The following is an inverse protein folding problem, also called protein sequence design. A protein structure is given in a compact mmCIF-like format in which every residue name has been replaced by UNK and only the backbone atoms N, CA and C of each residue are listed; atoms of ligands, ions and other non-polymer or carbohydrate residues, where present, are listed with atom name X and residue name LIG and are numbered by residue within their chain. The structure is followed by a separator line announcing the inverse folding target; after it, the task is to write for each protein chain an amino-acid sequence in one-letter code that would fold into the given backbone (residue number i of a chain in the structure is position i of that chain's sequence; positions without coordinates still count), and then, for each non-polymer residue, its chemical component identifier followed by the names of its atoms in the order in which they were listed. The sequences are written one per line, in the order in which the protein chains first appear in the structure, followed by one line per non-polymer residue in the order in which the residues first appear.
data_IF_370344574152
#
_entry.id   IF_370344574152
#
_cell.length_a   1.000
_cell.length_b   1.000
_cell.length_c   1.000
_cell.angle_alpha   90.00
_cell.angle_beta   90.00
_cell.angle_gamma   90.00
#
_symmetry.space_group_name_H-M   'P 1'
#
loop_
_entity.id
_entity.type
_entity.pdbx_description
1 polymer ?
#
# COMPACT_ATOMS: atom_id res chain seq x y z
N UNK A 1 20.42 -28.49 -2.99
CA UNK A 1 19.05 -28.59 -4.03
C UNK A 1 18.26 -28.09 -2.44
N UNK A 2 17.32 -26.45 -2.79
CA UNK A 2 16.85 -26.18 -2.04
C UNK A 2 15.76 -27.01 -1.98
N UNK A 3 14.07 -27.80 -1.50
CA UNK A 3 13.14 -27.67 -1.70
C UNK A 3 12.13 -26.96 -1.27
N UNK A 4 11.49 -26.13 -2.30
CA UNK A 4 10.05 -25.18 -1.76
C UNK A 4 8.38 -25.63 -1.93
N UNK A 5 7.99 -25.29 -1.21
CA UNK A 5 6.05 -26.06 -1.43
C UNK A 5 5.38 -24.49 -1.31
N UNK A 6 4.57 -24.51 -2.46
CA UNK A 6 4.27 -23.35 -2.60
C UNK A 6 2.45 -23.25 -1.97
N UNK A 7 1.89 -22.73 -1.57
CA UNK A 7 0.59 -22.60 -0.73
C UNK A 7 -0.25 -21.54 -1.69
N UNK A 8 -1.33 -22.37 -2.41
CA UNK A 8 -2.05 -21.72 -3.17
C UNK A 8 -1.41 -21.38 -4.97
N UNK A 9 -1.93 -22.18 -5.87
CA UNK A 9 -1.56 -21.98 -7.21
C UNK A 9 -2.53 -20.56 -8.11
N UNK A 10 -3.00 -19.77 -7.92
CA UNK A 10 -3.92 -18.51 -8.24
C UNK A 10 -2.68 -17.90 -9.32
N UNK A 11 -3.21 -16.36 -9.48
CA UNK A 11 -2.57 -15.98 -10.26
C UNK A 11 -1.10 -15.37 -9.42
N UNK A 12 -0.33 -15.65 -8.24
CA UNK A 12 0.70 -15.52 -7.68
C UNK A 12 1.05 -16.46 -8.36
N UNK A 13 0.41 -17.71 -7.44
CA UNK A 13 1.30 -18.62 -7.08
C UNK A 13 2.34 -19.27 -8.58
N UNK A 14 1.23 -19.47 -9.43
CA UNK A 14 1.44 -19.51 -10.83
C UNK A 14 2.59 -19.35 -11.72
N UNK A 15 2.43 -17.76 -10.92
CA UNK A 15 3.74 -16.90 -11.74
C UNK A 15 4.50 -17.34 -10.87
N UNK A 16 4.63 -17.23 -9.90
CA UNK A 16 5.99 -18.10 -9.18
C UNK A 16 6.69 -19.41 -9.91
N UNK A 17 5.78 -20.28 -10.00
CA UNK A 17 6.17 -21.82 -10.52
C UNK A 17 6.68 -21.15 -11.67
N UNK A 18 6.21 -20.59 -12.86
CA UNK A 18 6.62 -20.45 -13.50
C UNK A 18 8.03 -19.09 -13.92
N UNK A 19 8.21 -18.64 -12.79
CA UNK A 19 9.19 -18.11 -12.81
C UNK A 19 10.67 -18.82 -12.53
N UNK A 20 10.35 -19.75 -11.64
CA UNK A 20 11.61 -20.76 -10.48
C UNK A 20 11.76 -21.77 -11.56
N UNK A 21 10.62 -22.34 -12.76
CA UNK A 21 10.62 -23.15 -14.04
C UNK A 21 11.76 -22.88 -14.90
N UNK A 22 11.03 -21.14 -15.57
CA UNK A 22 11.45 -20.79 -16.65
C UNK A 22 13.37 -20.33 -16.75
N UNK A 23 13.88 -19.54 -15.27
CA UNK A 23 14.20 -18.99 -15.13
C UNK A 23 15.53 -20.09 -14.08
N UNK A 24 15.13 -21.50 -14.15
CA UNK A 24 16.17 -21.97 -13.62
C UNK A 24 18.25 -21.84 -13.30
N UNK A 25 18.12 -22.02 -14.46
CA UNK A 25 19.83 -22.11 -14.47
C UNK A 25 20.11 -21.00 -13.75
N UNK A 26 19.80 -19.57 -13.73
CA UNK A 26 19.82 -18.06 -13.83
C UNK A 26 19.62 -17.80 -12.05
N UNK A 27 18.49 -18.46 -11.74
CA UNK A 27 18.26 -18.54 -10.02
C UNK A 27 19.04 -19.49 -9.28
N UNK A 28 19.55 -20.37 -9.93
CA UNK A 28 20.44 -21.24 -8.98
C UNK A 28 21.81 -21.08 -8.84
N UNK A 29 22.23 -19.57 -10.09
CA UNK A 29 23.81 -19.29 -9.87
C UNK A 29 23.26 -17.80 -8.63
N UNK A 30 22.04 -17.43 -9.06
CA UNK A 30 22.35 -16.41 -8.29
C UNK A 30 22.13 -16.89 -6.42
N UNK A 31 21.09 -18.11 -6.43
CA UNK A 31 20.57 -18.70 -5.22
C UNK A 31 22.08 -19.50 -4.55
N UNK A 32 23.33 -19.67 -5.47
CA UNK A 32 24.40 -20.29 -5.28
C UNK A 32 23.98 -22.07 -5.33
N UNK A 33 22.61 -22.49 -5.11
CA UNK A 33 22.48 -23.86 -5.22
C UNK A 33 21.24 -24.12 -6.04
N UNK A 34 20.64 -25.15 -6.53
CA UNK A 34 19.19 -25.13 -6.98
C UNK A 34 18.33 -25.37 -6.23
N UNK A 35 16.81 -24.50 -6.95
CA UNK A 35 16.04 -24.22 -5.98
C UNK A 35 15.15 -25.33 -7.08
N UNK A 36 14.05 -26.29 -6.10
CA UNK A 36 13.14 -27.11 -6.40
C UNK A 36 11.78 -27.16 -5.71
N UNK A 37 10.24 -27.27 -6.87
CA UNK A 37 9.43 -27.34 -6.51
C UNK A 37 9.43 -28.93 -5.94
N UNK A 38 8.63 -28.79 -4.58
CA UNK A 38 8.54 -30.02 -4.45
C UNK A 38 6.90 -30.54 -4.39
N UNK A 39 6.21 -29.50 -3.56
CA UNK A 39 4.80 -29.59 -3.43
C UNK A 39 3.93 -28.16 -3.38
N UNK A 40 2.92 -28.02 -4.09
CA UNK A 40 2.14 -27.18 -4.35
C UNK A 40 0.30 -27.34 -3.92
N UNK A 41 0.12 -26.76 -2.62
CA UNK A 41 -1.23 -27.23 -2.05
C UNK A 41 -2.17 -25.43 -2.93
N UNK A 42 -2.78 -26.62 -3.70
CA UNK A 42 -4.26 -25.75 -4.17
C UNK A 42 -5.64 -26.88 -4.36
N UNK A 43 -6.95 -26.35 -3.74
CA UNK A 43 -8.00 -27.16 -3.58
C UNK A 43 -8.36 -27.80 -5.14
N UNK A 44 -8.10 -26.95 -6.27
CA UNK A 44 -8.30 -27.09 -7.54
C UNK A 44 -7.58 -28.12 -8.20
N UNK A 45 -7.74 -28.59 -9.37
CA UNK A 45 -6.71 -29.64 -10.18
C UNK A 45 -6.08 -29.33 -11.48
N UNK A 46 -5.14 -29.28 -11.67
CA UNK A 46 -4.26 -29.41 -12.87
C UNK A 46 -3.85 -30.30 -13.46
N UNK A 47 -4.61 -31.07 -14.10
CA UNK A 47 -4.28 -32.12 -15.01
C UNK A 47 -3.12 -31.84 -16.36
N UNK A 48 -3.72 -30.91 -16.76
CA UNK A 48 -2.60 -30.22 -18.05
C UNK A 48 -1.78 -29.28 -17.86
N UNK A 49 -0.98 -29.31 -16.51
CA UNK A 49 0.01 -28.94 -16.21
C UNK A 49 1.43 -29.54 -16.61
N UNK A 50 2.83 -29.62 -16.79
CA UNK A 50 3.30 -30.54 -16.69
C UNK A 50 4.20 -31.06 -15.49
N UNK A 51 3.60 -30.47 -14.25
CA UNK A 51 4.06 -30.72 -13.03
C UNK A 51 2.58 -30.56 -12.52
N UNK A 52 1.79 -31.66 -12.82
CA UNK A 52 0.66 -32.04 -11.82
C UNK A 52 0.87 -33.33 -10.54
N UNK A 53 2.02 -33.48 -10.80
CA UNK A 53 2.31 -34.77 -10.24
C UNK A 53 2.76 -34.20 -8.51
N UNK A 54 2.66 -32.82 -8.81
CA UNK A 54 3.68 -31.76 -7.33
C UNK A 54 2.06 -31.17 -6.74
N UNK A 55 0.66 -31.50 -7.13
CA UNK A 55 0.13 -30.94 -6.08
C UNK A 55 -0.61 -31.42 -5.38
N UNK A 56 -1.32 -31.27 -4.09
CA UNK A 56 -1.71 -31.62 -3.20
C UNK A 56 -2.69 -31.30 -2.58
N UNK A 57 -3.92 -31.24 -1.96
CA UNK A 57 -5.10 -30.93 -1.47
C UNK A 57 -4.73 -30.97 0.20
N UNK A 58 -4.18 -31.41 0.73
CA UNK A 58 -3.65 -31.94 2.72
C UNK A 58 -2.14 -30.88 2.56
N UNK A 59 -2.76 -30.26 3.57
CA UNK A 59 -1.35 -29.51 3.94
C UNK A 59 -0.59 -29.87 5.25
N UNK A 60 -0.92 -31.08 5.45
CA UNK A 60 0.50 -32.17 6.28
C UNK A 60 0.85 -32.45 5.44
N UNK A 61 1.34 -33.05 4.35
CA UNK A 61 2.19 -33.30 3.25
C UNK A 61 2.91 -32.35 3.03
N UNK A 62 3.14 -30.95 3.43
CA UNK A 62 3.84 -29.65 3.25
C UNK A 62 4.49 -29.68 5.26
N UNK A 63 4.00 -29.45 6.00
CA UNK A 63 4.21 -29.32 6.93
C UNK A 63 5.02 -30.52 7.88
N UNK A 64 4.65 -31.86 7.41
CA UNK A 64 5.36 -32.92 7.83
C UNK A 64 6.82 -33.29 7.24
N UNK A 65 6.73 -33.00 5.65
CA UNK A 65 7.55 -33.25 4.97
C UNK A 65 9.23 -32.40 5.57
N UNK A 66 10.35 -33.23 5.83
CA UNK A 66 11.61 -32.88 6.39
C UNK A 66 11.96 -32.29 5.20
N UNK A 67 12.04 -32.21 3.82
CA UNK A 67 12.90 -31.88 2.58
C UNK A 67 12.26 -30.49 2.33
N UNK A 68 11.54 -30.19 2.87
CA UNK A 68 10.94 -29.02 2.53
C UNK A 68 11.44 -27.67 3.94
N UNK A 69 12.33 -26.70 3.38
CA UNK A 69 12.97 -26.02 3.98
C UNK A 69 12.28 -24.50 3.93
N UNK A 70 11.58 -24.11 2.38
CA UNK A 70 11.10 -22.41 2.36
C UNK A 70 9.73 -23.03 2.44
N UNK A 71 8.86 -21.92 2.21
CA UNK A 71 7.38 -22.59 1.79
C UNK A 71 6.92 -20.77 1.58
N UNK A 72 6.22 -20.84 0.48
CA UNK A 72 5.40 -19.65 -0.23
C UNK A 72 4.07 -19.65 -0.27
N UNK A 73 3.93 -18.79 0.82
CA UNK A 73 2.25 -18.12 0.46
C UNK A 73 1.99 -17.21 0.05
N UNK A 74 0.67 -17.72 -1.25
CA UNK A 74 0.07 -16.59 -2.24
C UNK A 74 -1.71 -17.29 -1.94
N UNK A 75 -1.96 -17.37 -1.17
CA UNK A 75 -3.08 -18.06 -1.41
C UNK A 75 -4.10 -16.59 -1.30
N UNK A 76 -3.51 -15.88 -0.06
CA UNK A 76 -4.84 -13.97 -0.04
C UNK A 76 -5.57 -14.64 1.19
N UNK A 77 -6.30 -13.70 1.87
CA UNK A 77 -6.69 -13.39 3.23
C UNK A 77 -5.98 -13.91 4.18
N UNK A 78 -6.81 -13.52 5.43
CA UNK A 78 -6.29 -14.19 6.68
C UNK A 78 -6.18 -15.36 6.81
N UNK A 79 -7.20 -16.44 6.85
CA UNK A 79 -6.95 -17.58 7.55
C UNK A 79 -7.71 -18.32 5.69
N UNK A 80 -7.21 -19.77 5.44
CA UNK A 80 -6.20 -20.38 6.81
C UNK A 80 -4.75 -19.85 6.44
N UNK A 81 -4.44 -18.92 5.99
CA UNK A 81 -2.60 -18.01 5.56
C UNK A 81 -2.08 -18.31 7.25
N UNK A 82 -3.40 -17.48 7.62
CA UNK A 82 -1.99 -17.54 8.90
C UNK A 82 -1.51 -18.75 9.72
N UNK A 83 -2.92 -19.70 10.19
CA UNK A 83 -2.73 -20.81 10.84
C UNK A 83 -1.68 -21.78 10.10
N UNK A 84 -1.66 -21.97 8.36
CA UNK A 84 -0.55 -22.63 7.94
C UNK A 84 0.79 -21.89 7.80
N UNK A 85 0.66 -20.46 7.81
CA UNK A 85 2.35 -19.94 8.15
C UNK A 85 2.49 -20.05 9.45
N UNK A 86 1.83 -20.14 10.36
CA UNK A 86 2.38 -20.31 11.85
C UNK A 86 2.75 -21.42 12.11
N UNK A 87 1.79 -22.36 11.39
CA UNK A 87 2.57 -24.08 11.57
C UNK A 87 3.66 -24.47 10.83
N UNK A 88 4.20 -23.67 9.67
CA UNK A 88 5.30 -23.65 9.00
C UNK A 88 6.21 -23.08 9.77
N UNK A 89 6.45 -22.18 10.50
CA UNK A 89 7.64 -21.53 11.03
C UNK A 89 7.78 -22.03 12.56
N UNK A 90 6.94 -22.54 13.03
CA UNK A 90 6.63 -23.49 13.97
C UNK A 90 7.40 -24.58 14.04
N UNK A 91 7.40 -25.54 12.74
CA UNK A 91 7.74 -26.53 12.10
C UNK A 91 9.17 -26.58 11.69
N UNK A 92 9.74 -25.21 11.92
CA UNK A 92 11.67 -25.30 11.28
C UNK A 92 11.78 -24.94 10.01
N UNK A 93 10.32 -24.24 9.15
CA UNK A 93 10.44 -24.04 7.77
C UNK A 93 10.47 -22.67 7.76
N UNK A 94 11.21 -21.92 7.13
CA UNK A 94 10.92 -20.51 6.62
C UNK A 94 9.79 -20.27 5.78
N UNK A 95 9.66 -18.86 5.73
CA UNK A 95 8.21 -18.68 4.84
C UNK A 95 8.42 -17.23 4.29
N UNK A 96 8.24 -17.46 3.03
CA UNK A 96 7.99 -16.34 1.82
C UNK A 96 6.65 -15.50 1.65
N UNK A 97 6.30 -14.55 1.82
CA UNK A 97 4.38 -14.33 1.47
C UNK A 97 4.16 -13.01 1.07
N UNK A 98 3.21 -13.20 -0.40
CA UNK A 98 2.85 -11.98 -1.07
C UNK A 98 1.55 -11.60 -0.38
N UNK A 99 1.17 -12.03 0.98
CA UNK A 99 -0.17 -11.59 1.82
C UNK A 99 -0.19 -10.48 2.51
N UNK A 100 -0.59 -9.10 2.16
CA UNK A 100 -0.37 -8.00 3.00
C UNK A 100 -1.15 -7.78 3.83
N UNK A 101 -2.72 -8.87 3.62
CA UNK A 101 -3.30 -8.63 5.01
C UNK A 101 -2.99 -9.38 6.30
N UNK A 102 -2.31 -10.31 5.67
CA UNK A 102 -1.64 -11.76 7.06
C UNK A 102 -0.28 -10.36 7.18
N UNK A 103 0.48 -10.05 6.58
CA UNK A 103 1.42 -8.84 7.46
C UNK A 103 1.20 -7.63 7.96
N UNK A 104 -0.25 -7.05 7.73
CA UNK A 104 -0.49 -6.03 8.31
C UNK A 104 -1.67 -6.04 9.87
N UNK A 105 -1.70 -7.53 9.75
CA UNK A 105 -2.58 -8.20 10.39
C UNK A 105 -2.03 -8.69 11.78
N UNK A 106 -0.58 -9.47 11.24
CA UNK A 106 -0.19 -10.58 11.88
C UNK A 106 1.27 -10.40 11.92
N UNK A 107 2.47 -9.55 11.16
CA UNK A 107 3.43 -9.17 10.57
C UNK A 107 4.34 -9.42 11.69
N UNK A 108 3.60 -8.76 13.23
CA UNK A 108 4.83 -8.55 14.88
C UNK A 108 4.96 -10.02 15.11
N UNK A 109 3.65 -10.81 15.26
CA UNK A 109 3.44 -12.07 16.03
C UNK A 109 4.52 -13.28 15.24
N UNK A 110 4.37 -13.37 13.82
CA UNK A 110 5.13 -14.00 13.07
C UNK A 110 6.31 -13.60 12.87
N UNK A 111 6.80 -12.63 12.72
CA UNK A 111 8.76 -11.94 12.68
C UNK A 111 8.58 -12.77 14.00
N UNK A 112 8.10 -12.28 15.50
CA UNK A 112 8.89 -12.97 16.69
C UNK A 112 9.10 -14.34 16.82
N UNK A 113 7.65 -15.46 16.00
CA UNK A 113 8.01 -16.52 15.99
C UNK A 113 9.20 -17.10 14.96
N UNK A 114 9.59 -16.10 14.10
CA UNK A 114 10.21 -16.43 12.87
C UNK A 114 11.80 -16.44 13.82
N UNK A 115 12.02 -15.31 14.43
CA UNK A 115 13.17 -15.09 15.19
C UNK A 115 13.21 -15.78 16.47
N UNK A 116 12.73 -16.46 17.16
CA UNK A 116 12.54 -17.42 18.33
C UNK A 116 12.62 -18.62 17.91
N UNK A 117 12.30 -19.14 16.46
CA UNK A 117 12.79 -20.50 16.02
C UNK A 117 14.20 -20.18 14.98
N UNK A 118 14.79 -19.32 14.79
CA UNK A 118 15.74 -18.48 14.04
C UNK A 118 16.30 -18.81 12.65
N UNK A 119 14.29 -18.78 12.37
CA UNK A 119 14.03 -18.65 11.00
C UNK A 119 13.40 -17.37 10.45
N UNK A 120 13.77 -17.12 8.93
CA UNK A 120 13.35 -15.64 8.65
C UNK A 120 12.03 -16.20 7.81
N UNK A 121 11.01 -14.55 7.90
CA UNK A 121 10.10 -14.59 7.41
C UNK A 121 9.94 -13.44 6.42
N UNK A 122 9.88 -13.50 5.53
CA UNK A 122 9.87 -12.62 4.16
C UNK A 122 8.81 -12.38 3.61
N UNK A 123 8.52 -10.88 3.25
CA UNK A 123 6.86 -10.29 2.85
C UNK A 123 7.40 -8.95 1.31
N UNK A 124 8.34 -9.23 0.79
CA UNK A 124 8.44 -8.00 -0.41
C UNK A 124 7.60 -8.46 -1.57
N UNK A 125 6.83 -8.93 -1.36
CA UNK A 125 5.79 -8.89 -2.44
C UNK A 125 4.72 -8.55 -2.16
N UNK A 126 4.53 -8.45 -0.39
CA UNK A 126 3.25 -7.89 0.04
C UNK A 126 2.91 -6.30 -0.24
N UNK A 127 3.62 -5.74 -0.67
CA UNK A 127 3.98 -4.04 -0.88
C UNK A 127 4.55 -3.78 -2.36
N UNK A 128 3.87 -3.03 -2.92
CA UNK A 128 4.54 -2.28 -4.10
C UNK A 128 5.00 -3.37 -5.84
N UNK A 129 4.13 -5.29 -5.07
CA UNK A 129 4.23 -6.37 -6.24
C UNK A 129 5.65 -6.09 -7.06
N UNK A 130 5.82 -5.65 -8.12
CA UNK A 130 7.09 -5.39 -8.88
C UNK A 130 8.45 -4.82 -8.12
N UNK A 131 8.11 -3.57 -7.18
CA UNK A 131 8.37 -2.44 -6.95
C UNK A 131 9.62 -3.23 -5.66
N UNK A 132 10.91 -3.16 -5.59
CA UNK A 132 11.64 -3.60 -4.75
C UNK A 132 11.47 -2.37 -3.93
N UNK A 133 11.03 -2.49 -2.22
CA UNK A 133 10.93 -1.19 -1.52
C UNK A 133 11.36 -1.35 -0.09
N UNK A 134 10.53 -2.72 0.38
CA UNK A 134 11.11 -3.39 1.72
C UNK A 134 12.40 -3.65 2.10
N UNK A 135 12.99 -4.51 1.10
CA UNK A 135 14.62 -4.80 1.09
C UNK A 135 15.45 -3.59 0.95
N UNK A 136 15.17 -2.63 0.37
CA UNK A 136 15.64 -1.32 0.31
C UNK A 136 15.32 -0.48 1.31
N UNK A 137 14.15 -0.49 1.95
CA UNK A 137 14.34 0.43 3.38
C UNK A 137 15.46 -0.39 4.61
N UNK A 138 15.27 -1.58 4.82
CA UNK A 138 15.88 -2.47 5.60
C UNK A 138 17.48 -2.57 4.93
N UNK A 139 18.02 -2.78 3.95
CA UNK A 139 19.06 -2.82 3.87
C UNK A 139 19.76 -1.63 2.99
N UNK A 140 19.15 -1.19 1.99
CA UNK A 140 19.78 -0.05 1.33
C UNK A 140 20.33 1.45 2.09
N UNK A 141 18.98 1.64 2.15
CA UNK A 141 18.57 3.04 3.53
C UNK A 141 18.91 3.07 4.81
N UNK A 142 19.30 1.65 5.27
CA UNK A 142 19.82 1.56 6.85
C UNK A 142 20.49 2.57 7.61
N UNK A 143 21.35 3.23 6.88
CA UNK A 143 22.03 4.16 7.53
C UNK A 143 21.52 5.58 8.23
N UNK A 144 20.11 5.56 7.41
CA UNK A 144 19.27 7.02 7.51
C UNK A 144 17.91 6.84 8.66
N UNK A 145 17.80 7.82 9.09
CA UNK A 145 16.87 7.91 9.96
C UNK A 145 15.55 8.48 9.13
N UNK A 146 14.87 7.22 8.76
CA UNK A 146 13.58 7.64 8.24
C UNK A 146 12.71 8.37 8.85
N UNK A 147 11.85 9.71 8.35
CA UNK A 147 11.04 10.27 8.89
C UNK A 147 9.55 10.42 7.76
N UNK A 148 10.18 10.24 6.98
CA UNK A 148 8.14 9.99 6.33
C UNK A 148 8.41 8.63 5.25
N UNK A 149 7.50 7.94 5.27
CA UNK A 149 6.63 7.34 3.65
C UNK A 149 5.96 7.80 3.22
N UNK A 150 5.80 8.15 1.95
CA UNK A 150 4.10 8.80 1.18
C UNK A 150 4.23 7.48 -0.02
N UNK A 151 3.12 7.67 -0.70
CA UNK A 151 3.11 6.78 -1.97
C UNK A 151 1.77 6.22 -2.80
N UNK A 152 1.64 6.46 -3.79
CA UNK A 152 0.46 5.37 -4.59
C UNK A 152 0.55 4.57 -4.74
N UNK A 153 -0.13 3.67 -3.76
CA UNK A 153 -0.06 2.51 -3.45
C UNK A 153 -0.94 1.27 -3.89
N UNK A 154 -1.81 2.06 -4.81
CA UNK A 154 -2.50 0.98 -5.37
C UNK A 154 -3.03 1.24 -7.08
N UNK A 155 -3.00 0.51 -7.94
CA UNK A 155 -2.97 0.91 -9.32
C UNK A 155 -3.97 0.98 -9.68
N UNK A 156 -5.50 0.72 -9.48
CA UNK A 156 -6.90 0.85 -9.58
C UNK A 156 -6.89 2.03 -9.59
N UNK A 157 -7.05 2.55 -8.35
CA UNK A 157 -7.38 3.64 -7.94
C UNK A 157 -6.54 5.14 -8.51
N UNK A 158 -5.59 4.78 -8.71
CA UNK A 158 -4.48 5.56 -9.36
C UNK A 158 -4.79 6.06 -10.84
N UNK A 159 -5.22 4.48 -11.40
CA UNK A 159 -5.50 4.29 -13.33
C UNK A 159 -7.10 5.16 -13.19
N UNK A 160 -7.89 4.93 -12.43
CA UNK A 160 -9.70 5.58 -12.03
C UNK A 160 -9.36 7.47 -12.14
N UNK A 161 -8.70 7.72 -11.06
CA UNK A 161 -8.08 9.19 -10.72
C UNK A 161 -7.26 10.06 -12.24
N UNK A 162 -6.73 9.26 -12.48
CA UNK A 162 -5.65 9.88 -13.93
C UNK A 162 -6.91 9.65 -15.08
N UNK A 163 -7.81 8.46 -15.14
CA UNK A 163 -8.86 8.74 -16.31
C UNK A 163 -9.85 10.28 -16.18
N UNK A 164 -10.21 10.31 -14.26
CA UNK A 164 -11.16 10.96 -14.26
C UNK A 164 -10.69 12.73 -14.50
N UNK A 165 -8.88 13.05 -14.28
CA UNK A 165 -7.94 13.87 -14.64
C UNK A 165 -7.57 14.16 -15.95
N UNK A 166 -7.68 13.02 -16.71
CA UNK A 166 -7.34 13.63 -18.13
C UNK A 166 -8.17 13.45 -19.47
N UNK A 167 -8.89 12.96 -19.00
CA UNK A 167 -10.16 12.55 -20.09
C UNK A 167 -11.64 13.44 -19.12
N UNK A 168 -11.61 13.79 -18.21
CA UNK A 168 -12.98 14.19 -17.85
C UNK A 168 -13.56 12.92 -16.66
N UNK A 169 -13.59 12.40 -16.97
CA UNK A 169 -14.34 10.82 -17.12
C UNK A 169 -15.08 10.73 -15.79
N UNK A 170 -16.12 10.77 -15.66
CA UNK A 170 -17.04 10.63 -14.12
C UNK A 170 -16.46 9.02 -13.32
N UNK A 171 -16.62 9.20 -11.95
CA UNK A 171 -16.09 8.18 -11.40
C UNK A 171 -16.94 6.96 -11.61
N UNK A 172 -17.72 7.01 -12.18
CA UNK A 172 -18.45 5.69 -12.31
C UNK A 172 -18.36 4.78 -13.77
N UNK A 173 -17.68 5.61 -15.02
CA UNK A 173 -17.07 5.53 -15.88
C UNK A 173 -15.74 4.78 -15.91
N UNK A 174 -14.72 6.16 -15.10
CA UNK A 174 -13.74 5.02 -14.56
C UNK A 174 -13.51 3.77 -13.98
N UNK A 175 -14.85 3.23 -13.26
CA UNK A 175 -14.63 2.27 -12.28
C UNK A 175 -15.02 1.07 -13.59
N UNK A 176 -16.44 1.20 -14.39
CA UNK A 176 -16.52 0.57 -15.15
C UNK A 176 -15.27 0.00 -15.95
N UNK A 177 -14.79 1.41 -16.49
CA UNK A 177 -13.67 0.80 -17.89
C UNK A 177 -12.19 0.32 -17.12
N UNK A 178 -12.03 0.37 -15.52
CA UNK A 178 -11.02 -0.49 -15.33
C UNK A 178 -11.49 -2.04 -14.83
N UNK A 179 -12.82 -1.85 -14.67
CA UNK A 179 -13.34 -3.51 -14.56
C UNK A 179 -13.17 -4.10 -15.59
N UNK A 180 -13.79 -3.61 -17.12
CA UNK A 180 -13.79 -3.97 -18.39
C UNK A 180 -11.98 -4.45 -18.46
N UNK A 181 -11.11 -3.78 -18.38
CA UNK A 181 -9.82 -3.82 -18.49
C UNK A 181 -8.78 -4.91 -17.66
N UNK A 182 -10.17 -5.24 -16.80
CA UNK A 182 -9.53 -6.45 -15.37
C UNK A 182 -8.48 -5.81 -14.31
N UNK A 183 -8.74 -4.14 -14.73
CA UNK A 183 -7.54 -3.37 -13.07
C UNK A 183 -8.36 -3.67 -12.18
N UNK A 184 -10.06 -3.89 -11.85
CA UNK A 184 -11.06 -3.95 -10.77
C UNK A 184 -11.39 -4.96 -10.53
N UNK A 185 -11.57 -5.28 -9.77
CA UNK A 185 -12.57 -6.76 -9.45
C UNK A 185 -13.86 -6.23 -9.35
N UNK A 186 -14.82 -7.59 -9.35
CA UNK A 186 -16.42 -7.16 -9.07
C UNK A 186 -16.78 -6.58 -8.11
N UNK A 187 -16.04 -6.72 -6.78
CA UNK A 187 -16.44 -6.09 -5.63
C UNK A 187 -14.43 -5.59 -5.72
N UNK A 188 -14.83 -4.06 -5.98
CA UNK A 188 -14.03 -3.25 -5.68
C UNK A 188 -13.38 -2.01 -4.39
N UNK A 189 -14.28 -3.02 -3.33
CA UNK A 189 -14.20 -2.02 -1.87
C UNK A 189 -13.08 -1.83 -1.54
N UNK A 190 -12.14 -3.10 -1.50
CA UNK A 190 -10.86 -3.05 -1.10
C UNK A 190 -10.16 -2.00 -1.66
N UNK A 191 -10.01 -1.66 -2.85
CA UNK A 191 -9.44 -0.76 -3.62
C UNK A 191 -9.86 0.82 -3.50
N UNK A 192 -11.30 1.07 -3.87
CA UNK A 192 -11.72 2.31 -3.94
C UNK A 192 -12.03 3.06 -2.17
N UNK A 193 -12.10 1.92 -1.31
CA UNK A 193 -12.09 2.74 -0.37
C UNK A 193 -10.57 2.36 0.78
N UNK A 194 -9.65 2.77 -0.19
CA UNK A 194 -8.47 2.91 0.37
C UNK A 194 -7.86 1.39 1.54
N UNK A 195 -8.09 0.46 1.56
CA UNK A 195 -8.27 -0.35 2.45
C UNK A 195 -6.65 -1.28 2.08
N UNK A 196 -6.74 -1.36 0.84
CA UNK A 196 -5.57 -2.09 0.14
C UNK A 196 -4.29 -1.02 0.39
N UNK A 197 -4.44 -0.12 0.34
CA UNK A 197 -3.31 0.95 0.59
C UNK A 197 -3.04 0.86 2.03
N UNK A 198 -4.37 1.13 3.14
CA UNK A 198 -4.07 1.57 4.08
C UNK A 198 -3.10 0.29 4.46
N UNK A 199 -3.71 -1.50 4.27
CA UNK A 199 -2.54 -2.32 4.64
C UNK A 199 -0.79 -1.99 4.19
N UNK A 200 -0.72 -1.82 3.18
CA UNK A 200 0.29 -1.51 2.24
C UNK A 200 1.36 -0.47 3.44
N UNK A 201 0.50 0.99 3.99
CA UNK A 201 1.30 2.19 4.44
C UNK A 201 1.90 1.11 5.98
N UNK A 202 0.33 0.49 6.19
CA UNK A 202 1.02 -0.38 8.12
C UNK A 202 2.02 -1.09 7.85
N UNK A 203 2.76 -2.14 7.01
CA UNK A 203 4.15 -2.67 6.11
C UNK A 203 4.63 -1.81 6.21
N UNK A 204 4.86 -1.15 5.28
CA UNK A 204 6.20 -0.20 5.23
C UNK A 204 5.92 1.22 6.50
N UNK A 205 5.29 1.37 7.06
CA UNK A 205 5.43 2.34 8.39
C UNK A 205 5.99 1.21 9.37
N UNK A 206 5.77 0.01 9.73
CA UNK A 206 6.16 -0.79 10.55
C UNK A 206 7.66 -1.48 10.43
N UNK A 207 8.06 -1.66 9.32
CA UNK A 207 9.19 -1.73 8.79
C UNK A 207 10.14 -0.70 9.08
N UNK A 208 9.94 0.98 8.80
CA UNK A 208 10.48 2.14 8.54
C UNK A 208 10.81 2.72 10.06
N UNK A 209 9.54 2.32 10.84
CA UNK A 209 9.97 2.91 11.84
C UNK A 209 10.12 1.84 13.85
N UNK A 210 10.00 0.44 12.94
CA UNK A 210 10.31 -0.19 13.83
C UNK A 210 9.39 -0.90 14.95
N UNK A 211 8.21 -0.43 14.93
CA UNK A 211 7.14 -0.98 15.77
C UNK A 211 5.45 -1.34 14.79
N UNK A 212 5.31 -2.54 14.97
CA UNK A 212 3.63 -2.69 14.41
C UNK A 212 3.28 -1.10 14.27
N UNK A 213 2.62 -1.41 13.04
CA UNK A 213 0.81 -0.66 12.92
C UNK A 213 -0.10 -1.40 12.37
N UNK A 214 -1.17 -1.14 13.09
CA UNK A 214 -2.70 -2.16 13.04
C UNK A 214 -3.46 -1.16 11.90
N UNK A 215 -3.69 -1.79 11.16
CA UNK A 215 -4.87 -1.23 10.17
C UNK A 215 -5.73 -0.30 10.43
N UNK A 216 -6.66 -0.83 11.45
CA UNK A 216 -7.11 -0.33 12.54
C UNK A 216 -6.97 1.05 13.41
N UNK A 217 -5.50 1.43 13.32
CA UNK A 217 -5.39 2.54 14.03
C UNK A 217 -5.10 3.99 12.91
N UNK A 218 -5.42 3.44 11.44
CA UNK A 218 -4.88 4.67 10.28
C UNK A 218 -5.86 4.86 9.59
N UNK A 219 -6.43 6.01 9.82
CA UNK A 219 -7.42 6.67 9.40
C UNK A 219 -7.49 6.97 7.59
N UNK A 220 -8.67 5.92 6.91
CA UNK A 220 -8.69 5.39 5.87
C UNK A 220 -10.38 6.26 5.24
N UNK A 221 -9.48 7.12 3.73
CA UNK A 221 -10.68 7.14 3.17
C UNK A 221 -10.59 7.23 1.69
N UNK A 222 -11.46 6.70 1.25
CA UNK A 222 -11.11 6.40 -0.64
C UNK A 222 -11.44 7.29 -1.43
N UNK A 223 -11.73 6.90 -2.21
CA UNK A 223 -11.94 7.98 -3.65
C UNK A 223 -13.84 7.85 -3.85
N UNK A 224 -14.42 7.11 -3.42
CA UNK A 224 -15.94 7.23 -4.19
C UNK A 224 -16.20 8.25 -4.23
N UNK A 225 -16.37 9.65 -3.28
CA UNK A 225 -16.43 10.41 -3.50
C UNK A 225 -15.75 11.57 -4.01
N UNK A 226 -14.68 11.37 -4.84
CA UNK A 226 -14.09 12.52 -6.03
C UNK A 226 -15.02 12.30 -7.12
N UNK A 227 -15.27 14.04 -7.26
CA UNK A 227 -16.09 14.51 -8.59
C UNK A 227 -15.44 14.90 -9.35
N UNK A 228 -15.81 15.54 -10.69
CA UNK A 228 -15.13 15.78 -11.67
C UNK A 228 -14.57 16.75 -11.51
N UNK A 229 -15.95 17.75 -10.57
CA UNK A 229 -15.59 19.31 -9.61
C UNK A 229 -14.47 19.18 -9.56
N UNK A 230 -14.36 18.69 -8.50
CA UNK A 230 -12.71 18.28 -7.71
C UNK A 230 -11.48 18.16 -8.16
N UNK A 231 -11.30 17.94 -9.54
CA UNK A 231 -10.48 17.17 -10.18
C UNK A 231 -10.09 19.03 -11.09
N UNK A 232 -11.14 19.34 -11.28
CA UNK A 232 -11.40 20.62 -12.45
C UNK A 232 -10.22 21.95 -10.91
N UNK A 233 -11.01 22.17 -10.02
CA UNK A 233 -10.34 23.01 -8.56
C UNK A 233 -9.10 22.36 -8.66
N UNK A 234 -9.01 21.19 -8.88
CA UNK A 234 -6.83 20.68 -8.21
C UNK A 234 -6.25 21.47 -9.62
N UNK A 235 -6.90 20.84 -10.44
CA UNK A 235 -6.33 21.58 -12.24
C UNK A 235 -6.01 23.24 -12.45
N UNK A 236 -7.28 23.70 -11.95
CA UNK A 236 -6.79 25.07 -11.72
C UNK A 236 -6.32 25.63 -10.58
N UNK A 237 -5.72 25.15 -9.40
CA UNK A 237 -4.62 24.93 -8.54
C UNK A 237 -3.35 24.99 -9.02
N UNK A 238 -3.10 23.98 -9.69
CA UNK A 238 -2.15 23.40 -10.38
C UNK A 238 -1.71 22.47 -10.17
N UNK A 239 -1.99 21.28 -10.04
CA UNK A 239 -2.50 20.13 -9.02
C UNK A 239 -3.40 19.09 -9.90
N UNK A 240 -3.00 17.75 -9.05
CA UNK A 240 -3.38 16.85 -9.20
C UNK A 240 -3.67 15.94 -7.59
N UNK A 241 -5.54 14.89 -8.13
CA UNK A 241 -6.04 14.31 -6.66
C UNK A 241 -5.20 13.11 -7.27
N UNK A 242 -4.49 12.29 -5.97
CA UNK A 242 -4.02 11.02 -5.95
C UNK A 242 -5.05 9.91 -4.48
N UNK A 243 -4.43 9.33 -4.37
CA UNK A 243 -5.12 8.26 -3.15
C UNK A 243 -3.16 8.24 -2.42
N UNK A 244 -3.11 8.74 -1.56
CA UNK A 244 -2.07 8.90 -0.68
C UNK A 244 -2.03 8.14 0.37
N UNK A 245 -1.14 6.72 0.46
CA UNK A 245 -0.93 6.44 2.02
C UNK A 245 0.33 7.43 2.51
N UNK A 246 -0.04 7.77 3.95
CA UNK A 246 1.12 8.58 4.31
C UNK A 246 1.39 7.83 5.36
N UNK A 247 2.98 7.81 5.94
CA UNK A 247 3.17 7.52 7.68
C UNK A 247 4.48 8.72 7.88
N UNK A 248 4.06 9.24 8.79
CA UNK A 248 5.51 10.51 9.14
C UNK A 248 5.64 10.16 10.86
N UNK A 249 6.83 10.36 11.03
CA UNK A 249 6.97 10.43 12.44
C UNK A 249 7.13 11.43 12.74
N UNK A 250 6.39 11.66 14.38
CA UNK A 250 6.68 12.83 15.05
C UNK A 250 7.53 12.66 16.20
N UNK A 251 8.37 14.06 16.57
CA UNK A 251 9.29 14.21 17.42
C UNK A 251 9.00 13.44 18.65
N UNK A 252 7.68 13.50 19.13
CA UNK A 252 7.68 12.58 20.57
C UNK A 252 7.51 11.09 20.37
N UNK A 253 7.84 10.37 18.58
CA UNK A 253 8.30 9.11 18.84
C UNK A 253 7.23 8.23 18.20
N UNK A 254 6.02 8.99 18.23
CA UNK A 254 4.34 8.28 17.23
C UNK A 254 4.52 8.68 16.31
N UNK A 255 3.46 8.43 15.34
CA UNK A 255 3.40 8.14 13.92
C UNK A 255 1.78 9.00 14.13
N UNK A 256 1.91 9.95 12.86
CA UNK A 256 0.86 10.25 11.90
C UNK A 256 0.97 9.61 10.73
N UNK A 257 0.03 8.64 10.88
CA UNK A 257 -0.45 8.09 9.78
C UNK A 257 -1.79 7.95 9.08
N UNK A 258 -1.71 8.44 7.66
CA UNK A 258 -3.46 8.27 7.07
C UNK A 258 -3.48 7.41 5.38
N UNK A 259 -4.31 7.10 5.12
CA UNK A 259 -4.64 7.08 3.85
C UNK A 259 -5.62 7.87 3.05
N UNK A 260 -5.79 9.04 2.33
CA UNK A 260 -6.96 9.74 1.49
C UNK A 260 -6.76 10.29 0.84
N UNK A 261 -7.62 10.72 -0.57
CA UNK A 261 -7.38 11.40 -1.44
C UNK A 261 -6.94 12.56 -1.27
N UNK A 262 -5.04 13.02 -1.67
CA UNK A 262 -4.94 14.31 -1.48
C UNK A 262 -4.47 15.27 -2.91
N UNK A 263 -4.38 16.25 -2.59
CA UNK A 263 -4.26 17.47 -3.63
C UNK A 263 -2.67 17.66 -3.48
N UNK A 264 -2.18 16.90 -4.96
CA UNK A 264 -0.33 16.79 -5.30
C UNK A 264 -0.18 18.23 -6.03
N UNK A 265 0.71 19.33 -5.64
CA UNK A 265 1.62 20.04 -6.76
C UNK A 265 1.76 19.52 -7.80
N UNK A 266 1.72 19.95 -9.03
CA UNK A 266 2.21 19.77 -10.43
C UNK A 266 3.78 19.22 -10.23
N UNK A 267 4.71 20.38 -9.55
CA UNK A 267 6.17 19.97 -8.98
C UNK A 267 6.45 18.63 -8.18
N UNK A 268 5.41 17.64 -7.58
CA UNK A 268 5.86 16.63 -6.71
C UNK A 268 6.17 15.67 -7.69
N UNK A 269 6.83 14.42 -6.93
CA UNK A 269 7.49 13.40 -7.60
C UNK A 269 6.31 12.39 -8.09
N UNK A 270 5.32 12.61 -7.37
CA UNK A 270 4.31 11.68 -7.40
C UNK A 270 2.78 11.76 -8.16
N UNK A 271 2.89 13.43 -8.44
CA UNK A 271 1.75 13.63 -9.33
C UNK A 271 2.60 13.21 -10.64
N UNK A 272 3.25 12.49 -11.23
CA UNK A 272 3.34 12.23 -12.42
C UNK A 272 3.03 10.81 -12.73
N UNK A 273 2.97 10.43 -11.75
CA UNK A 273 2.68 8.94 -11.16
C UNK A 273 1.30 7.85 -12.03
N UNK A 274 1.13 8.04 -12.94
CA UNK A 274 -0.45 7.85 -13.89
C UNK A 274 -0.43 6.94 -14.30
N UNK A 275 -2.10 6.33 -14.99
CA UNK A 275 -2.41 5.05 -14.86
C UNK A 275 -2.56 3.82 -13.64
N UNK A 276 -2.04 2.69 -14.23
CA UNK A 276 -2.10 1.52 -13.15
C UNK A 276 -0.68 1.51 -12.58
N UNK A 277 0.65 2.14 -12.34
CA UNK A 277 1.78 2.64 -11.66
C UNK A 277 1.59 2.90 -10.32
N UNK A 278 2.66 2.71 -9.40
CA UNK A 278 2.82 2.90 -8.19
C UNK A 278 3.79 3.80 -8.03
N UNK A 279 4.14 4.69 -7.09
CA UNK A 279 5.24 5.59 -6.74
C UNK A 279 5.53 5.57 -5.09
N UNK A 280 6.72 5.18 -4.72
CA UNK A 280 6.64 5.32 -3.33
C UNK A 280 7.92 5.99 -2.94
N UNK A 281 7.74 7.13 -2.51
CA UNK A 281 8.80 8.13 -1.51
C UNK A 281 9.44 7.48 -0.34
N UNK A 282 10.51 7.73 0.15
CA UNK A 282 11.12 7.71 1.23
C UNK A 282 11.95 8.76 1.51
N UNK A 283 11.58 9.40 2.76
CA UNK A 283 12.24 10.85 3.31
C UNK A 283 13.19 10.51 4.58
N UNK A 284 14.72 10.56 4.28
CA UNK A 284 15.94 10.27 5.05
C UNK A 284 16.46 11.23 5.64
N UNK A 285 17.03 11.77 6.29
CA UNK A 285 18.14 12.82 7.13
C UNK A 285 18.92 12.66 5.60
N UNK A 286 19.82 11.96 5.60
CA UNK A 286 20.94 11.75 4.40
C UNK A 286 20.59 11.79 3.68
N UNK A 287 19.69 11.17 2.74
CA UNK A 287 19.59 10.76 1.92
C UNK A 287 18.56 11.97 1.09
N UNK A 288 17.52 12.43 1.81
CA UNK A 288 16.31 13.38 1.19
C UNK A 288 15.32 12.37 0.77
N UNK A 289 14.94 12.64 -0.72
CA UNK A 289 13.72 12.18 -1.05
C UNK A 289 14.03 11.24 -2.19
N UNK A 290 13.55 9.90 -2.30
CA UNK A 290 14.20 8.66 -3.21
C UNK A 290 12.49 8.30 -3.26
N UNK A 291 12.56 8.20 -4.65
CA UNK A 291 10.82 7.12 -5.24
C UNK A 291 11.54 6.07 -6.17
N UNK A 292 10.33 4.70 -5.20
CA UNK A 292 10.56 3.73 -6.26
C UNK A 292 9.06 3.68 -7.12
N UNK A 293 9.33 3.46 -8.40
CA UNK A 293 8.67 3.55 -9.38
C UNK A 293 8.52 2.29 -10.11
N UNK A 294 6.88 2.30 -10.45
CA UNK A 294 6.63 0.58 -11.26
C UNK A 294 5.09 0.03 -11.18
N UNK A 295 5.19 -1.10 -11.77
CA UNK A 295 3.70 -1.72 -11.74
C UNK A 295 3.62 -2.28 -10.11
N UNK A 296 2.43 -1.89 -9.80
CA UNK A 296 2.54 -2.46 -8.26
C UNK A 296 1.75 -3.89 -7.99
N UNK A 297 1.35 -4.35 -8.90
CA UNK A 297 0.65 -5.65 -9.08
C UNK A 297 1.15 -6.23 -10.25
N UNK A 298 0.62 -7.30 -10.49
CA UNK A 298 0.40 -8.23 -11.61
C UNK A 298 1.44 -9.67 -11.58
N UNK A 299 0.68 -10.92 -12.28
CA UNK A 299 1.39 -12.05 -12.07
C UNK A 299 3.29 -12.41 -12.03
N UNK A 300 3.55 -11.71 -13.46
CA UNK A 300 5.00 -11.58 -13.46
C UNK A 300 5.72 -10.76 -11.99
N UNK A 301 5.20 -9.37 -12.48
CA UNK A 301 5.69 -8.93 -11.25
C UNK A 301 5.70 -9.05 -10.08
N UNK A 302 4.77 -9.73 -9.48
CA UNK A 302 4.79 -9.76 -7.55
C UNK A 302 5.26 -11.46 -7.78
N UNK A 303 5.42 -12.56 -8.38
CA UNK A 303 6.60 -13.64 -8.66
C UNK A 303 7.43 -13.35 -8.39
N UNK A 304 8.12 -12.33 -9.52
CA UNK A 304 9.39 -12.06 -9.22
C UNK A 304 9.93 -11.67 -7.65
N UNK A 305 9.17 -10.29 -6.81
CA UNK A 305 9.74 -10.29 -5.58
C UNK A 305 9.34 -11.29 -5.00
N UNK A 306 8.44 -12.36 -5.43
CA UNK A 306 8.38 -13.92 -4.28
C UNK A 306 9.51 -14.53 -4.47
N UNK A 307 10.04 -14.55 -5.59
CA UNK A 307 10.91 -15.59 -6.43
C UNK A 307 12.44 -15.09 -5.60
N UNK A 308 12.62 -13.51 -5.44
CA UNK A 308 13.52 -12.73 -5.10
C UNK A 308 13.71 -12.88 -3.58
N UNK A 309 12.69 -13.12 -2.79
CA UNK A 309 12.92 -13.15 -1.45
C UNK A 309 13.17 -14.96 -1.07
N UNK A 310 12.77 -15.94 -2.02
CA UNK A 310 13.23 -17.04 -1.89
C UNK A 310 15.23 -17.42 -1.88
N UNK A 311 14.85 -16.33 -3.47
CA UNK A 311 16.79 -16.77 -3.66
C UNK A 311 17.33 -16.07 -2.43
N UNK A 312 16.72 -14.90 -1.49
CA UNK A 312 17.51 -14.35 -0.24
C UNK A 312 17.28 -15.52 0.54
N UNK A 313 16.28 -15.95 1.06
CA UNK A 313 16.28 -17.40 1.68
C UNK A 313 17.33 -18.09 1.94
N UNK A 314 17.19 -18.79 0.64
CA UNK A 314 18.31 -19.90 0.16
C UNK A 314 19.75 -19.31 0.44
N UNK A 315 20.37 -17.90 0.69
CA UNK A 315 21.46 -17.84 0.85
C UNK A 315 21.28 -17.34 2.88
N UNK A 316 20.10 -17.49 3.01
CA UNK A 316 20.75 -17.14 4.64
C UNK A 316 19.83 -18.40 4.77
N UNK A 317 19.77 -19.47 5.07
CA UNK A 317 18.73 -20.83 5.69
C UNK A 317 19.84 -20.79 7.18
N UNK A 318 20.84 -21.01 7.07
CA UNK A 318 21.76 -20.54 8.19
C UNK A 318 22.02 -19.35 8.67
N UNK A 319 21.48 -18.05 8.82
CA UNK A 319 21.77 -17.04 9.22
C UNK A 319 20.05 -16.04 8.62
N UNK A 320 20.23 -15.98 9.93
CA UNK A 320 18.63 -15.38 10.78
C UNK A 320 18.82 -13.84 10.20
N UNK A 321 17.98 -13.20 9.21
CA UNK A 321 18.09 -11.70 8.72
C UNK A 321 16.99 -11.08 9.75
N UNK A 322 17.88 -9.55 10.17
CA UNK A 322 17.37 -8.79 10.91
C UNK A 322 16.05 -8.28 10.80
N UNK A 323 15.39 -8.80 9.99
CA UNK A 323 13.98 -8.16 9.66
C UNK A 323 13.00 -8.12 10.35
N UNK A 324 12.39 -6.78 11.49
CA UNK A 324 12.03 -7.09 12.62
C UNK A 324 11.40 -5.87 12.49
N UNK A 325 10.47 -5.93 13.62
CA UNK A 325 9.61 -5.26 14.25
C UNK A 325 8.83 -5.15 15.34
N UNK A 326 9.15 -4.72 16.42
CA UNK A 326 8.25 -4.97 18.03
C UNK A 326 7.17 -4.52 17.77
N UNK A 327 6.39 -5.16 18.71
CA UNK A 327 4.76 -5.26 19.40
C UNK A 327 4.36 -3.75 19.24
N UNK A 328 3.11 -3.32 18.32
CA UNK A 328 2.36 -1.82 18.24
C UNK A 328 1.61 -1.84 19.37
N UNK A 329 1.37 -0.89 19.98
CA UNK A 329 0.75 -0.34 20.99
C UNK A 329 -0.29 0.64 20.84
N UNK A 330 -1.69 0.80 21.30
CA UNK A 330 -3.33 1.45 20.97
C UNK A 330 -2.85 2.91 20.77
N UNK A 331 -1.75 3.55 21.48
CA UNK A 331 -1.30 5.38 21.53
C UNK A 331 -0.16 5.51 19.96
N UNK A 332 0.28 4.85 19.50
CA UNK A 332 1.41 5.16 18.68
C UNK A 332 1.10 5.45 17.61
N UNK A 333 -0.16 5.53 16.75
CA UNK A 333 -0.53 6.30 15.73
C UNK A 333 -1.31 7.25 16.75
N UNK A 334 -0.88 8.95 16.23
CA UNK A 334 -2.22 9.73 16.60
C UNK A 334 -3.32 9.49 15.85
N UNK A 335 -4.59 10.12 16.28
CA UNK A 335 -5.60 10.59 15.85
C UNK A 335 -5.46 11.67 14.48
N UNK A 336 -5.36 10.89 13.17
CA UNK A 336 -5.15 11.97 12.11
C UNK A 336 -5.59 13.90 12.09
N UNK A 337 -6.77 13.89 12.63
CA UNK A 337 -6.61 15.70 13.26
C UNK A 337 -6.04 16.04 14.17
N UNK A 338 -4.96 15.53 14.41
CA UNK A 338 -3.72 15.98 15.18
C UNK A 338 -2.72 16.28 14.19
N UNK A 339 -3.03 15.89 12.97
CA UNK A 339 -1.76 16.20 11.48
C UNK A 339 -2.12 17.95 11.43
N UNK A 340 -0.84 18.25 11.01
CA UNK A 340 -1.34 19.45 10.41
C UNK A 340 -1.34 19.47 8.89
N UNK A 341 -2.48 20.39 8.19
CA UNK A 341 -2.85 20.19 7.27
C UNK A 341 -3.64 21.20 6.68
N UNK A 342 -2.85 21.78 4.85
CA UNK A 342 -3.98 23.01 4.03
C UNK A 342 -5.38 21.81 3.65
N UNK A 343 -6.08 22.34 3.18
CA UNK A 343 -6.87 21.80 2.71
C UNK A 343 -7.62 22.17 1.37
N UNK A 344 -8.10 21.51 0.45
CA UNK A 344 -8.81 22.23 -0.64
C UNK A 344 -10.29 21.92 0.16
N UNK A 345 -11.17 22.96 0.00
CA UNK A 345 -12.84 22.84 0.32
C UNK A 345 -13.33 23.32 -0.69
N UNK A 346 -14.67 23.01 -0.94
CA UNK A 346 -15.80 23.16 -1.34
C UNK A 346 -17.34 23.31 -0.70
N UNK A 347 -17.59 23.98 -0.85
CA UNK A 347 -18.89 24.37 0.07
C UNK A 347 -20.19 25.02 -1.04
N UNK A 348 -21.00 24.34 -0.84
CA UNK A 348 -22.12 25.07 -1.62
C UNK A 348 -22.98 25.77 -0.35
N UNK A 349 -23.38 27.28 -0.99
CA UNK A 349 -24.33 28.14 -0.43
C UNK A 349 -25.30 29.22 -1.54
N UNK A 350 -25.65 29.74 -0.66
CA UNK A 350 -26.95 30.69 -1.24
C UNK A 350 -25.73 31.60 -2.06
N UNK A 351 -25.20 32.28 -0.86
CA UNK A 351 -24.94 33.83 -0.97
C UNK A 351 -22.93 33.69 -0.92
N UNK A 352 -22.66 33.04 -1.77
CA UNK A 352 -21.42 32.50 -1.31
C UNK A 352 -19.85 34.22 -1.37
N UNK A 353 -20.52 35.37 -1.51
CA UNK A 353 -19.49 36.62 -1.16
C UNK A 353 -19.93 36.59 0.26
N UNK A 354 -21.11 35.98 1.40
CA UNK A 354 -21.51 36.58 2.86
C UNK A 354 -20.33 35.05 3.53
N UNK A 355 -21.01 34.10 2.75
CA UNK A 355 -19.62 32.96 3.63
C UNK A 355 -18.28 32.96 2.99
N UNK A 356 -17.63 33.52 1.94
CA UNK A 356 -16.29 34.09 1.26
C UNK A 356 -15.79 35.14 2.85
N UNK A 357 -16.72 35.56 3.28
CA UNK A 357 -16.22 36.65 4.46
C UNK A 357 -16.13 35.96 5.80
N UNK A 358 -16.94 35.19 6.35
CA UNK A 358 -16.90 33.99 7.18
C UNK A 358 -15.82 33.32 7.25
N UNK A 359 -15.35 32.84 5.91
CA UNK A 359 -14.24 32.15 5.79
C UNK A 359 -12.97 32.87 5.92
N UNK A 360 -13.07 33.94 5.73
CA UNK A 360 -12.03 34.83 5.62
C UNK A 360 -11.82 35.18 7.22
N UNK A 361 -13.16 35.46 7.86
CA UNK A 361 -12.42 35.91 9.58
C UNK A 361 -12.36 34.52 10.17
N UNK A 362 -12.85 33.06 10.11
CA UNK A 362 -12.41 32.03 10.77
C UNK A 362 -10.75 31.60 10.15
N UNK A 363 -10.37 31.19 9.37
CA UNK A 363 -9.47 30.64 8.69
C UNK A 363 -8.11 31.77 8.31
N UNK A 364 -8.73 32.69 8.34
CA UNK A 364 -7.87 34.02 7.75
C UNK A 364 -7.46 33.99 6.38
N UNK A 365 -6.13 34.28 6.15
CA UNK A 365 -5.98 34.38 4.36
C UNK A 365 -5.95 32.78 3.70
N UNK A 366 -6.96 33.13 3.16
CA UNK A 366 -7.30 31.38 2.44
C UNK A 366 -7.34 32.17 0.41
N UNK A 367 -6.65 30.66 -0.24
CA UNK A 367 -6.29 30.80 -1.59
C UNK A 367 -7.89 30.56 -2.16
N UNK A 368 -8.56 31.57 -2.83
CA UNK A 368 -9.82 31.33 -3.25
C UNK A 368 -9.78 30.64 -4.66
N UNK A 369 -10.14 29.69 -5.13
CA UNK A 369 -10.47 29.07 -6.56
C UNK A 369 -11.70 29.22 -7.69
N UNK A 370 -11.01 29.00 -8.85
CA UNK A 370 -12.10 29.36 -10.14
C UNK A 370 -11.77 28.14 -10.98
N UNK A 371 -13.27 27.18 -10.90
CA UNK A 371 -12.64 26.03 -12.11
C UNK A 371 -13.66 26.48 -13.28
N UNK A 372 -13.67 25.89 -14.67
CA UNK A 372 -14.67 26.16 -15.76
C UNK A 372 -16.00 25.27 -15.02
N UNK A 373 -17.15 25.34 -15.18
CA UNK A 373 -18.56 24.87 -14.93
C UNK A 373 -18.69 24.89 -13.55
N UNK A 374 -18.16 25.73 -12.27
CA UNK A 374 -18.39 25.97 -11.29
C UNK A 374 -19.65 26.50 -11.35
N UNK A 375 -21.25 26.53 -10.36
CA UNK A 375 -22.07 27.71 -10.79
C UNK A 375 -22.28 28.68 -9.43
N UNK A 376 -22.62 29.34 -9.25
CA UNK A 376 -22.87 30.74 -8.76
C UNK A 376 -22.96 30.28 -6.99
N UNK A 377 -23.35 28.97 -6.68
CA UNK A 377 -23.88 28.59 -5.40
C UNK A 377 -22.55 28.08 -4.80
N UNK A 378 -21.56 27.79 -5.81
CA UNK A 378 -20.18 27.11 -5.39
C UNK A 378 -19.10 28.29 -4.86
N UNK A 379 -18.51 27.81 -3.74
CA UNK A 379 -17.07 28.11 -3.34
C UNK A 379 -16.45 27.13 -3.15
N UNK A 380 -14.73 27.36 -3.98
CA UNK A 380 -13.83 26.47 -2.88
C UNK A 380 -12.77 27.58 -2.92
N UNK A 381 -11.95 26.94 -2.03
CA UNK A 381 -10.98 27.61 -1.49
C UNK A 381 -9.90 26.69 -1.05
N UNK A 382 -8.32 27.03 -0.78
CA UNK A 382 -7.48 26.37 0.30
C UNK A 382 -7.25 26.97 1.42
N UNK A 383 -7.27 26.00 2.70
CA UNK A 383 -6.88 26.55 4.56
C UNK A 383 -5.39 26.97 4.27
N UNK A 384 -5.32 28.16 5.06
CA UNK A 384 -3.38 27.93 5.47
C UNK A 384 -3.39 26.54 6.24
N UNK A 385 -1.93 26.40 5.98
CA UNK A 385 -1.82 24.58 7.04
C UNK A 385 -2.24 24.97 8.87
N UNK A 386 -2.97 24.10 9.11
CA UNK A 386 -3.55 24.05 10.65
C UNK A 386 -3.63 22.84 10.78
N UNK A 387 -3.72 22.16 12.52
CA UNK A 387 -4.08 21.27 12.75
C UNK A 387 -5.50 20.74 12.29
N UNK A 388 -5.87 19.54 11.42
CA UNK A 388 -6.90 19.39 10.85
C UNK A 388 -8.26 19.44 11.26
N UNK A 389 -8.34 19.19 12.97
CA UNK A 389 -9.14 19.25 14.41
C UNK A 389 -9.40 20.57 14.29
N UNK A 390 -8.76 21.83 13.92
CA UNK A 390 -9.16 23.23 14.07
C UNK A 390 -9.92 23.42 12.65
N UNK A 391 -9.32 22.63 11.75
CA UNK A 391 -10.22 22.70 10.21
C UNK A 391 -11.45 23.01 10.60
N UNK A 392 -11.69 20.90 11.25
CA UNK A 392 -13.15 21.06 11.28
C UNK A 392 -14.08 21.75 12.86
N UNK A 393 -13.20 22.14 13.65
CA UNK A 393 -14.16 23.62 14.56
C UNK A 393 -14.34 24.51 13.46
N UNK A 394 -13.65 24.88 12.87
CA UNK A 394 -13.98 26.35 12.28
C UNK A 394 -15.02 26.02 10.78
N UNK A 395 -14.91 24.80 10.07
CA UNK A 395 -16.24 24.55 9.46
C UNK A 395 -17.41 24.25 10.03
N UNK A 396 -17.32 23.47 11.10
CA UNK A 396 -18.61 23.54 12.11
C UNK A 396 -19.00 25.02 12.65
N UNK A 397 -18.51 25.99 12.39
CA UNK A 397 -18.81 27.64 12.81
C UNK A 397 -19.05 28.15 11.89
N UNK A 398 -19.19 27.91 10.50
CA UNK A 398 -19.60 28.21 9.23
C UNK A 398 -21.07 28.18 9.27
N UNK A 399 -21.73 29.30 8.83
CA UNK A 399 -23.06 28.93 8.68
C UNK A 399 -23.48 29.27 7.01
N UNK A 400 -24.81 28.76 6.93
CA UNK A 400 -25.33 29.06 5.48
C UNK A 400 -24.61 28.71 4.36
N UNK A 401 -23.66 27.30 4.44
CA UNK A 401 -22.85 26.78 3.72
C UNK A 401 -23.24 25.16 3.92
N UNK A 402 -22.86 24.57 3.15
CA UNK A 402 -22.65 23.11 3.37
C UNK A 402 -21.70 22.68 2.98
N UNK A 403 -20.94 21.64 2.89
CA UNK A 403 -19.65 21.08 3.06
C UNK A 403 -19.95 20.04 1.70
N UNK A 404 -19.28 20.10 0.84
CA UNK A 404 -18.99 19.12 -0.64
C UNK A 404 -18.20 18.04 -0.48
N UNK A 405 -16.74 18.98 -0.50
CA UNK A 405 -15.93 18.30 -0.54
C UNK A 405 -14.62 18.71 0.24
N UNK A 406 -14.04 17.85 0.70
CA UNK A 406 -12.15 18.00 1.42
C UNK A 406 -11.60 17.69 0.97
N UNK A 407 -10.51 17.78 0.47
CA UNK A 407 -9.18 17.16 0.09
C UNK A 407 -7.70 17.76 0.71
N UNK A 408 -7.02 17.28 1.40
CA UNK A 408 -5.59 16.84 1.69
C UNK A 408 -5.53 18.07 0.84
N UNK A 409 -4.14 18.83 1.53
CA UNK A 409 -3.24 19.40 0.23
C UNK A 409 -1.70 18.26 0.91
N UNK A 410 -0.79 17.57 0.23
CA UNK A 410 0.05 16.59 0.34
C UNK A 410 1.11 18.48 0.22
N UNK A 411 2.44 18.26 1.14
CA UNK A 411 3.59 18.94 1.36
C UNK A 411 4.63 18.43 0.60
N UNK A 412 4.61 17.66 -0.49
CA UNK A 412 6.02 16.90 -0.82
C UNK A 412 5.83 16.91 -2.61
#
# INVERSE_FOLDING_TARGET
MINVAILGHGVVGSGVAEVLRRNAASIAHKAGQEIAIRRILDLREFPELPYADLFTKNFDEILQDPEIQIVVETMGGLHPAYDYVKSCLLAGKSVVTSNKELVAAKGDELLAIAKDNNLNFLFEASVGGGIPILRPIDQCLAANEVYEIAGILNGTTNFMLTKMAEEGMPFADALALAQELGYAERDPSADIEGHDSCRKICILASLAFGRHVYPSQVYTQGISAITPMDVRYAAAWGGVIKLIGIARKREDGRLHALVAPMLLPGSSLLADVNDVFNGIMVRGDAIGDVVFYGRGAGKLPTASAVVADVIDEVKHLKARKYQFWEPGSEDYVVDYREGETAMLLRLHCADTGAVFAQVQQLFGEVQRLHADGETAQELAFVTPVMPEGKIDEQLAALTDATVVSRIRVADF
#
